data_IF_122957196534
#
_entry.id   IF_122957196534
#
_cell.length_a   1.000
_cell.length_b   1.000
_cell.length_c   1.000
_cell.angle_alpha   90.00
_cell.angle_beta   90.00
_cell.angle_gamma   90.00
#
_symmetry.space_group_name_H-M   'P 1'
#
loop_
_entity.id
_entity.type
_entity.pdbx_description
1 polymer ?
#
# COMPACT_ATOMS: atom_id res chain seq x y z
N UNK A 1 -13.74 -4.65 7.28
CA UNK A 1 -13.96 -5.82 6.43
C UNK A 1 -12.70 -6.24 6.07
N UNK A 2 -11.73 -7.36 6.32
CA UNK A 2 -10.42 -7.90 6.15
C UNK A 2 -10.44 -8.81 5.09
N UNK A 3 -9.26 -8.25 3.72
CA UNK A 3 -9.40 -9.35 2.54
C UNK A 3 -7.60 -9.19 2.78
N UNK A 4 -7.68 -10.91 2.70
CA UNK A 4 -6.34 -11.21 2.71
C UNK A 4 -5.89 -11.79 1.82
N UNK A 5 -4.82 -12.11 1.24
CA UNK A 5 -4.60 -12.65 -0.41
C UNK A 5 -3.17 -13.11 -0.06
N UNK A 6 -2.62 -14.37 -0.85
CA UNK A 6 -1.22 -14.98 -0.42
C UNK A 6 -1.22 -15.55 -1.69
N UNK A 7 -1.80 -15.40 -2.95
CA UNK A 7 -1.53 -15.82 -4.02
C UNK A 7 -1.75 -14.61 -4.59
N UNK A 8 -0.18 -13.97 -5.54
CA UNK A 8 -0.51 -12.71 -6.27
C UNK A 8 -1.45 -12.97 -7.54
N UNK A 9 -1.67 -13.75 -8.22
CA UNK A 9 -3.54 -14.02 -8.81
C UNK A 9 -4.47 -13.16 -8.26
N UNK A 10 -4.63 -13.05 -6.82
CA UNK A 10 -5.37 -12.28 -6.36
C UNK A 10 -5.22 -10.78 -5.98
N UNK A 11 -3.87 -10.39 -6.78
CA UNK A 11 -4.00 -8.49 -6.27
C UNK A 11 -4.84 -7.78 -7.20
N UNK A 12 -5.66 -8.35 -8.35
CA UNK A 12 -7.05 -7.81 -8.54
C UNK A 12 -8.08 -7.59 -7.10
N UNK A 13 -8.43 -8.15 -6.02
CA UNK A 13 -9.01 -8.34 -5.55
C UNK A 13 -8.61 -6.80 -4.68
N UNK A 14 -7.49 -6.84 -4.20
CA UNK A 14 -6.90 -5.81 -3.42
C UNK A 14 -6.84 -4.31 -4.21
N UNK A 15 -6.63 -4.16 -5.67
CA UNK A 15 -6.52 -3.09 -6.45
C UNK A 15 -7.71 -2.46 -6.77
N UNK A 16 -9.12 -3.69 -6.64
CA UNK A 16 -10.26 -3.28 -6.42
C UNK A 16 -10.74 -2.27 -5.19
N UNK A 17 -9.87 -2.37 -4.28
CA UNK A 17 -10.49 -1.76 -3.02
C UNK A 17 -9.66 -0.32 -2.61
N UNK A 18 -8.51 -0.02 -3.04
CA UNK A 18 -7.28 0.59 -3.20
C UNK A 18 -7.41 1.87 -4.27
N UNK A 19 -7.92 1.73 -5.44
CA UNK A 19 -8.00 2.26 -6.59
C UNK A 19 -8.59 3.56 -6.72
N UNK A 20 -9.36 3.83 -5.85
CA UNK A 20 -10.52 4.85 -5.86
C UNK A 20 -10.01 5.76 -4.04
N UNK A 21 -8.36 5.39 -3.73
CA UNK A 21 -8.14 5.56 -2.79
C UNK A 21 -6.68 6.65 -3.03
N UNK A 22 -6.91 7.41 -2.02
CA UNK A 22 -5.31 8.47 -1.68
C UNK A 22 -4.64 8.00 -0.96
N UNK A 23 -3.82 7.65 -0.27
CA UNK A 23 -3.19 8.00 0.52
C UNK A 23 -1.43 8.84 0.17
N UNK A 24 -0.35 8.99 1.89
CA UNK A 24 0.30 9.96 1.94
C UNK A 24 1.85 8.93 1.91
N UNK A 25 2.67 9.40 1.78
CA UNK A 25 4.30 8.68 1.51
C UNK A 25 4.24 8.78 2.83
N UNK A 26 4.91 10.34 3.72
CA UNK A 26 4.61 10.81 5.14
C UNK A 26 3.93 10.30 6.31
N UNK A 27 2.64 9.57 5.92
CA UNK A 27 2.06 8.58 6.37
C UNK A 27 2.13 7.10 6.60
N UNK A 28 3.37 6.64 5.77
CA UNK A 28 3.74 5.20 5.70
C UNK A 28 4.34 4.66 7.31
N UNK A 29 3.63 3.62 7.84
CA UNK A 29 4.38 3.28 8.90
C UNK A 29 5.09 1.94 8.39
N UNK A 30 6.17 1.75 8.85
CA UNK A 30 7.32 0.68 8.76
C UNK A 30 7.55 0.45 10.05
N UNK A 31 6.91 -1.17 10.61
CA UNK A 31 7.55 -2.21 11.31
C UNK A 31 8.64 -2.87 11.05
N UNK A 32 9.39 -2.52 10.76
CA UNK A 32 10.74 -3.10 10.04
C UNK A 32 10.69 -4.73 10.57
N UNK A 33 11.19 -4.39 11.88
CA UNK A 33 11.09 -5.44 13.14
C UNK A 33 9.91 -6.73 12.97
N UNK A 34 8.62 -6.38 12.01
CA UNK A 34 7.70 -7.21 12.43
C UNK A 34 7.69 -7.85 10.83
N UNK A 35 8.72 -6.75 9.69
CA UNK A 35 8.23 -7.12 8.46
C UNK A 35 7.19 -6.31 7.87
N UNK A 36 6.41 -5.57 8.09
CA UNK A 36 5.26 -4.85 7.64
C UNK A 36 5.66 -3.56 7.56
N UNK A 37 4.74 -3.41 6.34
CA UNK A 37 4.73 -2.01 5.62
C UNK A 37 3.00 -1.67 6.03
N UNK A 38 2.86 -0.50 6.36
CA UNK A 38 1.38 -0.52 6.50
C UNK A 38 1.06 1.04 6.09
N UNK A 39 0.44 0.94 4.68
CA UNK A 39 0.01 2.29 3.99
C UNK A 39 -1.76 2.53 4.58
N UNK A 40 -1.83 3.51 5.02
CA UNK A 40 -3.26 4.12 5.17
C UNK A 40 -3.71 4.80 3.86
N UNK A 41 -5.01 4.53 4.03
CA UNK A 41 -5.72 4.54 2.45
C UNK A 41 -6.92 5.32 2.21
N UNK A 42 -7.52 6.71 1.88
CA UNK A 42 -8.54 6.92 2.40
C UNK A 42 -9.29 7.57 1.03
N UNK A 43 -10.70 7.48 0.68
CA UNK A 43 -11.74 7.89 -0.51
C UNK A 43 -10.88 9.51 -0.70
N UNK A 44 -10.44 10.33 0.37
CA UNK A 44 -10.50 11.90 0.17
C UNK A 44 -9.06 12.28 0.84
N UNK A 45 -8.40 12.78 0.09
CA UNK A 45 -7.16 13.66 0.78
C UNK A 45 -7.15 14.00 1.72
N UNK A 46 -8.26 14.65 2.16
CA UNK A 46 -8.45 15.66 3.70
C UNK A 46 -8.83 13.93 4.76
N UNK A 47 -9.43 13.18 4.40
CA UNK A 47 -9.28 12.40 5.22
C UNK A 47 -8.20 10.93 5.51
N UNK A 48 -7.56 11.45 5.47
CA UNK A 48 -5.88 10.57 5.83
C UNK A 48 -5.85 11.51 7.25
N UNK A 49 -5.92 12.42 7.62
CA UNK A 49 -6.25 12.94 9.11
C UNK A 49 -6.61 12.65 10.31
N UNK A 50 -5.67 12.33 12.02
CA UNK A 50 -5.83 11.43 12.51
C UNK A 50 -7.33 11.18 13.19
N UNK A 51 -8.51 12.13 12.75
CA UNK A 51 -9.67 12.30 13.34
C UNK A 51 -11.05 11.62 11.95
N UNK A 52 -10.49 10.98 11.19
CA UNK A 52 -11.35 10.76 9.96
C UNK A 52 -11.75 9.29 10.07
N UNK A 53 -12.98 9.12 10.17
CA UNK A 53 -13.43 7.89 10.71
C UNK A 53 -13.45 6.98 9.07
N UNK A 54 -13.01 7.47 8.03
CA UNK A 54 -12.89 6.56 6.63
C UNK A 54 -11.82 6.23 6.52
N UNK A 55 -10.74 5.69 7.23
CA UNK A 55 -9.51 5.18 6.76
C UNK A 55 -9.81 3.54 6.52
N UNK A 56 -8.90 3.05 5.24
CA UNK A 56 -8.60 1.26 5.38
C UNK A 56 -7.06 1.39 5.50
N UNK A 57 -6.67 0.41 5.69
CA UNK A 57 -5.15 -0.15 6.07
C UNK A 57 -5.00 -1.18 5.32
N UNK A 58 -3.76 -0.90 3.80
CA UNK A 58 -3.04 -1.78 3.40
C UNK A 58 -1.84 -1.86 4.07
N UNK A 59 -1.83 -3.31 4.11
CA UNK A 59 -0.99 -4.20 4.92
C UNK A 59 0.37 -5.24 3.92
N UNK A 60 1.27 -5.13 3.78
CA UNK A 60 2.65 -5.90 3.36
C UNK A 60 3.33 -6.58 4.42
N UNK A 61 3.13 -7.94 4.58
CA UNK A 61 3.74 -8.83 5.31
C UNK A 61 5.28 -8.99 4.85
N UNK A 62 5.82 -10.01 5.40
CA UNK A 62 7.01 -10.27 5.48
C UNK A 62 8.32 -9.66 4.62
N UNK A 63 8.09 -7.96 4.43
CA UNK A 63 8.41 -7.09 3.85
C UNK A 63 10.31 -7.03 4.65
N UNK A 64 11.02 -7.17 3.71
CA UNK A 64 12.82 -7.03 4.04
C UNK A 64 13.51 -5.83 4.00
N UNK A 65 12.77 -5.04 2.87
CA UNK A 65 13.25 -3.96 2.38
C UNK A 65 12.01 -2.88 1.90
N UNK A 66 12.21 -1.54 1.82
CA UNK A 66 11.34 -0.58 1.13
C UNK A 66 12.18 0.42 0.12
N UNK A 67 12.02 0.81 -1.07
CA UNK A 67 12.52 1.74 -1.60
C UNK A 67 10.98 2.35 -2.00
N UNK A 68 11.48 4.28 -1.87
CA UNK A 68 10.44 4.91 -2.57
C UNK A 68 11.35 6.02 -3.44
N UNK A 69 10.58 5.78 -4.31
CA UNK A 69 11.10 6.74 -5.60
C UNK A 69 10.23 7.94 -5.86
N UNK A 70 10.19 9.01 -5.39
CA UNK A 70 9.14 10.86 -5.66
C UNK A 70 9.92 11.63 -5.89
N UNK A 71 10.05 11.79 -7.31
CA UNK A 71 10.53 12.62 -7.81
C UNK A 71 9.69 14.11 -7.64
N UNK A 72 8.46 14.09 -7.45
CA UNK A 72 7.31 15.36 -7.83
C UNK A 72 6.64 15.46 -6.22
N UNK A 73 7.34 14.76 -5.26
CA UNK A 73 7.24 15.33 -4.05
C UNK A 73 5.96 16.05 -3.69
N UNK A 74 4.78 15.47 -4.31
CA UNK A 74 3.15 16.60 -4.24
C UNK A 74 2.56 15.77 -2.58
N UNK A 75 3.35 14.65 -2.03
CA UNK A 75 2.47 14.71 -0.61
C UNK A 75 1.33 13.52 -1.25
N UNK A 76 0.35 13.46 -1.72
CA UNK A 76 -0.69 12.80 -1.58
C UNK A 76 -0.63 12.20 -3.10
N UNK A 77 -0.95 10.84 -3.26
CA UNK A 77 -0.68 9.98 -4.22
C UNK A 77 -2.04 8.91 -3.88
N UNK A 78 -2.70 8.10 -5.13
CA UNK A 78 -3.37 7.42 -5.63
C UNK A 78 -2.98 6.35 -5.80
N UNK A 79 -3.05 4.88 -6.23
CA UNK A 79 -2.77 4.07 -6.23
C UNK A 79 -3.34 3.03 -7.41
N UNK A 80 -2.80 3.39 -8.53
CA UNK A 80 -3.35 3.02 -9.93
C UNK A 80 -2.76 1.23 -10.54
N UNK A 81 -1.74 0.78 -9.77
CA UNK A 81 -1.55 -0.51 -10.17
C UNK A 81 -0.67 -1.04 -8.82
N UNK A 82 -0.74 -2.09 -8.39
CA UNK A 82 0.07 -3.13 -8.05
C UNK A 82 0.01 -4.28 -8.79
N UNK A 83 2.08 -4.61 -8.86
CA UNK A 83 2.38 -5.67 -9.38
C UNK A 83 3.24 -6.90 -8.78
N UNK A 84 3.28 -7.75 -8.74
CA UNK A 84 4.43 -8.69 -8.23
C UNK A 84 5.35 -9.15 -9.02
N UNK A 85 6.57 -8.89 -9.80
CA UNK A 85 7.63 -9.74 -9.76
C UNK A 85 8.14 -10.90 -8.86
N UNK A 86 7.70 -12.02 -9.09
CA UNK A 86 8.17 -13.60 -8.80
C UNK A 86 9.71 -14.24 -8.24
N UNK A 87 10.64 -13.42 -9.63
CA UNK A 87 11.61 -13.47 -9.35
C UNK A 87 12.11 -12.89 -8.14
N UNK A 88 11.87 -11.09 -8.07
CA UNK A 88 13.03 -10.30 -7.41
C UNK A 88 11.91 -10.41 -6.24
N UNK A 89 10.90 -10.98 -6.23
CA UNK A 89 10.09 -10.83 -4.68
C UNK A 89 9.43 -9.37 -4.54
N UNK A 90 9.50 -8.64 -5.12
CA UNK A 90 9.15 -7.42 -5.15
C UNK A 90 8.00 -6.91 -5.75
N UNK A 91 6.78 -6.15 -4.48
CA UNK A 91 5.49 -5.55 -4.72
C UNK A 91 5.94 -4.25 -5.08
N UNK A 92 5.35 -4.01 -6.09
CA UNK A 92 5.71 -2.56 -7.15
C UNK A 92 4.14 -2.03 -6.87
N UNK A 93 3.88 -0.51 -6.31
CA UNK A 93 2.85 0.14 -6.32
C UNK A 93 3.53 1.06 -7.02
N UNK A 94 2.23 1.63 -8.20
CA UNK A 94 2.17 3.12 -8.55
C UNK A 94 1.17 3.84 -8.92
N UNK A 95 1.34 5.40 -8.82
CA UNK A 95 0.67 6.09 -8.98
C UNK A 95 0.27 6.90 -10.24
N UNK A 96 -0.62 7.75 -10.49
CA UNK A 96 -1.07 8.52 -11.40
C UNK A 96 0.21 9.74 -11.46
N UNK A 97 0.63 9.96 -10.38
CA UNK A 97 1.30 11.10 -10.33
C UNK A 97 3.12 10.51 -10.32
N UNK A 98 3.55 10.42 -11.06
CA UNK A 98 5.08 9.85 -11.24
C UNK A 98 5.45 9.42 -9.45
N UNK A 99 5.49 8.33 -9.05
CA UNK A 99 5.71 7.86 -7.88
C UNK A 99 5.85 6.24 -8.04
N UNK A 100 6.94 5.67 -7.24
CA UNK A 100 7.13 3.99 -7.06
C UNK A 100 7.50 3.90 -5.62
N UNK A 101 6.76 2.96 -5.72
CA UNK A 101 6.95 2.47 -4.23
C UNK A 101 7.34 0.94 -4.75
N UNK A 102 8.33 0.81 -3.73
CA UNK A 102 9.16 -1.14 -4.29
C UNK A 102 9.16 -1.76 -3.03
N UNK A 103 8.75 -2.65 -2.84
CA UNK A 103 8.56 -3.48 -1.30
C UNK A 103 8.76 -5.06 -1.54
N UNK A 104 10.34 -5.25 -1.38
CA UNK A 104 10.63 -6.68 -1.07
C UNK A 104 10.16 -7.51 -0.18
N UNK A 105 9.99 -8.59 -0.63
CA UNK A 105 9.20 -9.32 0.27
C UNK A 105 9.62 -10.75 0.66
N UNK A 106 9.97 -11.75 1.31
CA UNK A 106 10.34 -13.15 1.08
C UNK A 106 9.46 -14.29 1.15
N UNK A 107 8.18 -13.69 0.94
CA UNK A 107 6.90 -14.34 0.69
C UNK A 107 5.28 -13.24 0.63
N UNK A 108 4.80 -13.19 -0.67
CA UNK A 108 3.75 -12.89 -0.82
C UNK A 108 2.59 -13.09 0.27
N UNK A 109 2.31 -11.45 1.10
CA UNK A 109 1.08 -11.54 2.00
C UNK A 109 0.98 -10.38 2.17
N UNK A 110 -0.20 -10.22 1.98
CA UNK A 110 -0.96 -8.67 1.65
C UNK A 110 -2.40 -8.49 2.17
N UNK A 111 -2.68 -7.12 3.05
CA UNK A 111 -4.62 -7.41 3.53
C UNK A 111 -4.32 -6.27 3.43
N UNK A 112 -5.44 -5.90 3.16
CA UNK A 112 -6.48 -4.93 3.43
C UNK A 112 -7.72 -5.00 4.23
N UNK A 113 -7.49 -3.86 5.69
CA UNK A 113 -9.08 -3.66 6.19
C UNK A 113 -9.26 -2.26 6.05
N UNK A 114 -11.08 -2.33 5.79
CA UNK A 114 -11.59 -1.23 5.72
C UNK A 114 -12.32 -0.62 6.78
N UNK A 115 -11.99 -1.46 7.81
CA UNK A 115 -12.69 -0.73 9.37
C UNK A 115 -11.32 -0.27 9.93
N UNK A 116 -10.35 0.23 9.49
CA UNK A 116 -9.11 1.10 10.50
C UNK A 116 -9.89 2.28 11.24
N UNK A 117 -10.46 2.27 12.13
CA UNK A 117 -11.02 3.86 12.71
C UNK A 117 -9.87 4.53 13.86
#
# INVERSE_FOLDING_TARGET
MEIVITDPGELPKILDKVHDKWFDLDKLKTVMARGIVNIPVARKQGDLSENSGHKALLSIHNVTKLEIDDPERVGFYDINEIDFDRVSGCIKITGGIPSEIRIFVEKFHMSFDSGFA
#
